data_IF_256510769117
#
_entry.id   IF_256510769117
#
_cell.length_a   1.000
_cell.length_b   1.000
_cell.length_c   1.000
_cell.angle_alpha   90.00
_cell.angle_beta   90.00
_cell.angle_gamma   90.00
#
_symmetry.space_group_name_H-M   'P 1'
#
loop_
_entity.id
_entity.type
_entity.pdbx_description
1 polymer ?
#
# COMPACT_ATOMS: atom_id res chain seq x y z
N UNK A 1 3.27 22.07 -6.80
CA UNK A 1 3.78 21.46 -5.46
C UNK A 1 3.85 20.06 -4.57
N UNK A 2 2.19 19.81 -5.36
CA UNK A 2 2.02 18.34 -4.68
C UNK A 2 2.45 17.31 -5.33
N UNK A 3 3.45 17.38 -6.38
CA UNK A 3 4.02 15.81 -7.29
C UNK A 3 5.47 16.04 -6.87
N UNK A 4 6.12 17.22 -6.30
CA UNK A 4 7.25 17.42 -6.12
C UNK A 4 7.79 17.89 -4.54
N UNK A 5 6.95 17.82 -3.51
CA UNK A 5 6.93 17.73 -2.15
C UNK A 5 7.82 16.85 -1.86
N UNK A 6 8.67 17.04 -1.00
CA UNK A 6 9.68 15.67 -0.60
C UNK A 6 9.33 14.60 -1.85
N UNK A 7 9.78 14.83 -2.78
CA UNK A 7 9.99 13.76 -4.25
C UNK A 7 11.16 13.13 -3.83
N UNK A 8 11.20 11.63 -3.29
CA UNK A 8 12.87 11.00 -3.03
C UNK A 8 13.37 10.52 -4.33
N UNK A 9 12.86 10.65 -5.35
CA UNK A 9 13.56 11.08 -6.87
C UNK A 9 13.89 12.02 -7.67
N UNK A 10 13.92 12.99 -6.46
CA UNK A 10 14.42 14.70 -7.00
C UNK A 10 15.73 14.95 -5.54
N UNK A 11 16.70 15.00 -5.68
CA UNK A 11 18.12 15.17 -5.28
C UNK A 11 17.81 16.54 -4.60
N UNK A 12 17.99 16.51 -3.22
CA UNK A 12 18.19 17.93 -2.05
C UNK A 12 19.63 18.37 -2.10
N UNK A 13 19.50 19.75 -1.70
CA UNK A 13 20.49 20.46 -1.71
C UNK A 13 21.51 19.79 -0.95
N UNK A 14 21.03 19.25 0.20
CA UNK A 14 22.17 18.26 0.30
C UNK A 14 22.56 16.97 -0.27
N UNK A 15 21.70 16.43 -0.81
CA UNK A 15 22.21 15.40 -1.70
C UNK A 15 23.63 15.60 -2.91
N UNK A 16 22.85 17.02 -3.45
CA UNK A 16 23.96 17.63 -4.31
C UNK A 16 25.01 18.37 -3.43
N UNK A 17 25.39 18.79 -2.31
CA UNK A 17 26.38 19.04 -1.22
C UNK A 17 26.83 18.05 -1.09
N UNK A 18 26.47 16.53 -0.45
CA UNK A 18 27.58 15.46 -0.55
C UNK A 18 27.92 14.80 -1.73
N UNK A 19 27.44 15.18 -2.91
CA UNK A 19 28.36 14.49 -4.05
C UNK A 19 28.91 15.19 -4.95
N UNK A 20 28.80 16.83 -4.44
CA UNK A 20 29.72 17.43 -5.95
C UNK A 20 30.03 18.82 -5.51
N UNK A 21 29.66 18.93 -3.60
CA UNK A 21 30.53 19.69 -2.74
C UNK A 21 29.73 21.05 -2.62
N UNK A 22 29.97 21.72 -1.60
CA UNK A 22 29.57 23.07 -1.15
C UNK A 22 28.86 24.20 -2.01
N UNK A 23 30.46 24.05 -3.05
CA UNK A 23 29.80 25.13 -4.44
C UNK A 23 28.94 25.38 -5.01
N UNK A 24 28.61 23.70 -5.51
CA UNK A 24 27.99 23.65 -6.61
C UNK A 24 26.69 23.89 -6.35
N UNK A 25 25.78 23.64 -4.87
CA UNK A 25 24.81 24.12 -4.17
C UNK A 25 24.51 25.79 -4.09
N UNK A 26 25.59 26.27 -3.91
CA UNK A 26 25.47 27.89 -4.03
C UNK A 26 25.50 28.25 -5.12
N UNK A 27 26.51 27.61 -6.63
CA UNK A 27 26.15 28.22 -7.61
C UNK A 27 24.82 27.59 -8.53
N UNK A 28 23.90 26.49 -8.05
CA UNK A 28 23.23 26.80 -8.30
C UNK A 28 21.78 27.43 -8.02
N UNK A 29 21.76 27.91 -6.91
CA UNK A 29 21.05 29.26 -5.75
C UNK A 29 21.48 30.38 -6.56
N UNK A 30 22.13 30.59 -6.49
CA UNK A 30 22.79 31.80 -7.21
C UNK A 30 22.67 31.87 -8.86
N UNK A 31 22.55 31.09 -9.73
CA UNK A 31 21.82 31.56 -10.87
C UNK A 31 20.68 31.39 -10.50
N UNK A 32 20.17 30.90 -10.14
CA UNK A 32 18.25 31.48 -9.61
C UNK A 32 18.23 32.68 -9.62
N UNK A 33 18.71 33.04 -8.23
CA UNK A 33 19.39 34.59 -7.55
C UNK A 33 19.23 35.68 -8.94
N UNK A 34 20.11 35.29 -9.43
CA UNK A 34 20.77 36.21 -10.95
C UNK A 34 19.30 35.92 -11.96
N UNK A 35 18.99 35.35 -12.03
CA UNK A 35 17.66 34.65 -12.80
C UNK A 35 16.58 35.69 -12.56
N UNK A 36 15.92 35.33 -11.18
CA UNK A 36 15.10 36.80 -10.74
C UNK A 36 15.25 37.71 -10.52
N UNK A 37 16.55 38.20 -10.28
CA UNK A 37 17.19 39.38 -10.51
C UNK A 37 17.14 40.23 -11.33
N UNK A 38 17.80 39.50 -12.54
CA UNK A 38 18.06 39.87 -14.27
C UNK A 38 15.90 40.30 -14.61
N UNK A 39 14.64 39.59 -13.95
CA UNK A 39 13.86 39.63 -14.20
C UNK A 39 13.17 41.38 -13.21
N UNK A 40 13.64 41.71 -12.11
CA UNK A 40 13.24 42.88 -11.50
C UNK A 40 14.05 43.77 -12.01
N UNK A 41 15.32 43.83 -12.64
CA UNK A 41 15.81 44.74 -13.30
C UNK A 41 17.17 45.71 -12.25
N UNK A 42 17.54 44.60 -11.20
CA UNK A 42 18.87 44.80 -9.96
C UNK A 42 19.40 43.87 -10.50
N UNK A 43 20.79 44.38 -10.32
CA UNK A 43 21.87 43.74 -10.72
C UNK A 43 22.56 44.00 -8.84
N UNK A 44 23.28 42.94 -8.28
CA UNK A 44 23.98 42.54 -7.37
C UNK A 44 25.50 42.02 -7.53
N UNK A 45 26.27 42.70 -6.30
CA UNK A 45 27.46 42.36 -6.38
C UNK A 45 27.69 40.31 -6.35
N UNK A 46 28.52 39.83 -6.38
CA UNK A 46 28.89 38.33 -6.21
C UNK A 46 28.95 38.17 -4.98
N UNK A 47 29.66 38.64 -3.95
CA UNK A 47 29.49 38.83 -2.45
C UNK A 47 27.89 38.76 -2.14
N UNK A 48 27.04 39.29 -2.27
CA UNK A 48 25.65 39.63 -1.99
C UNK A 48 25.19 38.43 -2.26
N UNK A 49 25.04 37.79 -3.56
CA UNK A 49 24.55 36.60 -4.04
C UNK A 49 24.98 35.08 -3.34
N UNK A 50 26.29 35.57 -2.90
CA UNK A 50 26.92 34.21 -2.36
C UNK A 50 26.55 34.00 -0.48
N UNK A 51 26.51 35.04 -0.44
CA UNK A 51 25.80 35.64 1.45
C UNK A 51 24.55 34.76 0.60
N UNK A 52 23.82 35.51 0.34
CA UNK A 52 22.74 35.15 0.01
C UNK A 52 22.08 33.79 -0.10
N UNK A 53 22.80 32.96 -0.90
CA UNK A 53 23.05 31.69 -1.58
C UNK A 53 23.29 31.00 -0.12
N UNK A 54 24.14 30.97 0.43
CA UNK A 54 24.88 30.19 1.33
C UNK A 54 24.03 30.42 2.42
N UNK A 55 23.32 31.45 3.08
CA UNK A 55 21.86 31.62 3.90
C UNK A 55 21.01 30.57 3.63
N UNK A 56 20.59 30.31 2.48
CA UNK A 56 19.25 30.29 1.86
C UNK A 56 19.91 28.11 1.79
N UNK A 57 21.24 27.75 1.37
CA UNK A 57 21.56 26.75 1.60
C UNK A 57 21.75 26.06 2.97
N UNK A 58 22.33 26.76 4.26
CA UNK A 58 22.52 26.45 5.46
C UNK A 58 21.04 26.17 6.07
N UNK A 59 20.19 26.74 5.79
CA UNK A 59 18.90 27.06 6.41
C UNK A 59 17.87 26.19 5.68
N UNK A 60 18.04 25.91 4.52
CA UNK A 60 16.72 25.02 3.45
C UNK A 60 17.73 23.67 2.82
N UNK A 61 18.42 23.45 3.32
CA UNK A 61 19.04 22.20 2.45
C UNK A 61 18.54 21.20 2.08
N UNK A 62 17.33 20.67 2.94
CA UNK A 62 16.36 19.93 2.89
C UNK A 62 15.44 19.46 1.28
N UNK A 63 15.67 21.09 0.89
CA UNK A 63 14.55 21.52 0.06
C UNK A 63 15.34 20.62 -1.13
N UNK A 64 14.34 20.08 -2.49
CA UNK A 64 14.75 19.23 -3.50
C UNK A 64 15.05 20.75 -4.47
N UNK A 65 16.08 20.04 -5.75
CA UNK A 65 15.96 21.05 -6.89
C UNK A 65 14.42 21.54 -7.42
N UNK A 66 13.53 20.72 -7.66
CA UNK A 66 12.12 20.84 -7.97
C UNK A 66 11.61 22.33 -7.34
N UNK A 67 11.50 21.90 -5.96
CA UNK A 67 11.06 22.98 -5.11
C UNK A 67 11.55 24.15 -4.97
N UNK A 68 12.94 24.25 -4.95
CA UNK A 68 13.56 25.51 -5.73
C UNK A 68 13.42 25.86 -6.84
N UNK A 69 13.36 25.66 -7.95
CA UNK A 69 12.77 25.90 -9.16
C UNK A 69 11.20 26.69 -9.09
N UNK A 70 10.40 26.27 -8.29
CA UNK A 70 9.32 26.56 -7.95
C UNK A 70 9.27 27.65 -7.53
N UNK A 71 9.93 27.52 -6.11
CA UNK A 71 10.21 29.06 -5.02
C UNK A 71 10.61 30.11 -6.15
N UNK A 72 11.72 30.19 -6.87
CA UNK A 72 12.06 30.65 -7.47
C UNK A 72 11.48 31.66 -8.35
N UNK A 73 10.20 30.85 -9.20
CA UNK A 73 9.37 30.97 -10.15
C UNK A 73 8.53 31.97 -9.42
N UNK A 74 7.66 31.37 -8.08
CA UNK A 74 7.24 32.23 -7.59
C UNK A 74 7.67 33.60 -7.06
N UNK A 75 8.92 33.64 -6.53
CA UNK A 75 9.48 35.26 -6.31
C UNK A 75 9.54 35.88 -7.41
N UNK A 76 10.11 34.82 -9.12
CA UNK A 76 9.66 36.07 -10.06
C UNK A 76 8.65 36.35 -10.62
N UNK A 77 7.41 35.51 -10.01
CA UNK A 77 6.47 36.48 -10.16
C UNK A 77 5.60 37.39 -9.37
N UNK A 78 6.16 37.43 -8.50
CA UNK A 78 5.74 38.56 -7.78
C UNK A 78 4.51 37.44 -6.20
N UNK A 79 4.15 36.52 -5.92
CA UNK A 79 3.38 35.47 -5.52
C UNK A 79 3.72 35.45 -4.23
N UNK A 80 5.36 35.83 -3.92
CA UNK A 80 5.59 35.57 -2.75
C UNK A 80 6.26 37.02 -1.82
N UNK A 81 5.52 37.90 -2.69
CA UNK A 81 5.79 39.95 -2.11
C UNK A 81 7.02 40.22 -2.67
N UNK A 82 6.87 41.61 -2.83
CA UNK A 82 8.30 42.29 -3.47
C UNK A 82 9.77 41.98 -2.34
N UNK A 83 10.50 41.92 -3.38
CA UNK A 83 12.05 41.22 -2.18
C UNK A 83 12.97 42.79 -2.73
N UNK A 84 12.64 43.28 -4.18
CA UNK A 84 13.23 44.43 -4.52
C UNK A 84 12.82 45.88 -4.31
N UNK A 85 13.83 46.84 -3.61
CA UNK A 85 13.20 47.98 -3.52
C UNK A 85 14.54 49.08 -3.77
N UNK A 86 14.30 50.23 -4.99
CA UNK A 86 15.08 50.65 -5.87
C UNK A 86 15.51 49.55 -6.52
N UNK A 87 16.63 50.13 -6.34
CA UNK A 87 18.59 48.54 -6.32
C UNK A 87 19.11 48.36 -5.97
N UNK A 88 18.25 47.67 -4.33
CA UNK A 88 18.59 47.26 -3.50
C UNK A 88 17.87 46.11 -3.17
N UNK A 89 18.17 44.66 -2.75
CA UNK A 89 17.54 43.96 -2.52
C UNK A 89 17.48 43.79 -0.72
N UNK A 90 16.10 43.26 -0.06
CA UNK A 90 15.85 43.02 1.05
C UNK A 90 15.81 41.44 1.35
N UNK A 91 16.92 40.62 1.71
CA UNK A 91 17.42 39.37 2.11
C UNK A 91 16.69 38.89 3.04
N UNK A 92 16.17 39.76 3.76
CA UNK A 92 14.91 39.81 4.85
C UNK A 92 13.75 38.84 4.30
N UNK A 93 13.35 39.67 3.44
CA UNK A 93 12.02 39.21 2.68
C UNK A 93 12.27 37.82 1.63
N UNK A 94 13.23 37.57 0.97
CA UNK A 94 13.53 36.31 0.60
C UNK A 94 13.57 35.12 1.91
N UNK A 95 13.77 35.29 3.26
CA UNK A 95 14.01 34.47 4.00
C UNK A 95 12.66 33.87 4.59
N UNK A 96 11.72 35.22 4.52
CA UNK A 96 10.55 35.21 5.23
C UNK A 96 9.71 34.34 3.98
N UNK A 97 9.86 34.66 2.45
CA UNK A 97 9.46 34.05 1.79
C UNK A 97 9.29 33.03 1.78
N UNK A 98 10.73 31.83 1.89
CA UNK A 98 11.01 30.80 2.52
C UNK A 98 10.51 29.93 2.89
N UNK A 99 10.10 31.04 4.08
CA UNK A 99 9.28 30.70 5.84
C UNK A 99 8.28 29.93 5.16
N UNK A 100 7.52 31.12 4.91
CA UNK A 100 5.98 30.90 4.31
C UNK A 100 6.02 29.75 2.84
N UNK A 101 6.98 29.39 1.84
CA UNK A 101 6.95 28.18 0.89
C UNK A 101 7.35 27.27 1.79
N UNK A 102 8.07 27.24 2.59
CA UNK A 102 7.95 26.21 3.60
C UNK A 102 6.59 25.54 4.53
N UNK A 103 5.81 26.45 4.98
CA UNK A 103 4.62 25.68 5.35
C UNK A 103 3.96 25.69 4.43
N UNK A 104 3.38 26.01 2.74
CA UNK A 104 2.81 25.49 2.06
C UNK A 104 3.46 23.92 1.82
N UNK A 105 4.52 23.36 1.94
CA UNK A 105 5.12 22.30 1.55
C UNK A 105 4.94 21.25 2.41
N UNK A 106 4.80 22.40 3.81
CA UNK A 106 4.40 20.88 4.94
C UNK A 106 3.12 20.51 4.64
N UNK A 107 1.85 21.32 4.36
CA UNK A 107 0.68 21.08 4.12
C UNK A 107 0.40 20.21 3.03
N UNK A 108 1.25 20.56 1.88
CA UNK A 108 0.85 19.59 0.96
C UNK A 108 1.65 18.13 1.64
N UNK A 109 2.42 17.66 2.26
CA UNK A 109 2.88 16.68 2.39
C UNK A 109 2.02 16.03 3.36
N UNK A 110 1.28 16.88 4.19
CA UNK A 110 0.39 16.36 5.13
C UNK A 110 -0.89 15.65 4.57
N UNK A 111 -1.25 16.62 3.49
CA UNK A 111 -2.79 16.17 2.71
C UNK A 111 -2.00 15.17 2.18
N UNK A 112 -1.10 14.85 1.49
CA UNK A 112 -0.84 13.11 0.60
C UNK A 112 -0.26 12.19 1.63
N UNK A 113 0.23 12.55 3.01
CA UNK A 113 -0.25 11.52 3.90
C UNK A 113 -1.47 10.92 4.40
N UNK A 114 -1.90 11.77 4.75
CA UNK A 114 -3.58 11.55 5.08
C UNK A 114 -4.53 10.53 3.74
N UNK A 115 -4.00 11.40 2.42
CA UNK A 115 -4.68 10.72 1.35
C UNK A 115 -4.51 9.15 1.20
N UNK A 116 -3.04 8.66 1.42
CA UNK A 116 -2.58 7.87 1.59
C UNK A 116 -3.09 6.96 2.30
N UNK A 117 -2.94 7.33 3.67
CA UNK A 117 -4.04 6.68 4.77
C UNK A 117 -5.17 6.75 4.60
N UNK A 118 -6.09 7.51 4.05
CA UNK A 118 -7.62 7.27 3.48
C UNK A 118 -7.62 5.89 2.98
N UNK A 119 -7.13 5.79 1.66
CA UNK A 119 -6.99 5.24 0.43
C UNK A 119 -6.54 3.08 1.08
N UNK A 120 -5.50 3.83 2.07
CA UNK A 120 -5.38 2.17 2.61
C UNK A 120 -6.46 1.87 3.46
N UNK A 121 -7.31 2.38 4.09
CA UNK A 121 -8.17 2.31 5.29
C UNK A 121 -9.56 1.71 4.35
N UNK A 122 -9.64 2.51 3.25
CA UNK A 122 -10.59 1.70 2.25
C UNK A 122 -10.53 0.48 1.43
N UNK A 123 -9.36 0.63 1.20
CA UNK A 123 -8.80 -1.51 0.69
C UNK A 123 -8.86 -1.95 1.54
N UNK A 124 -8.51 -1.53 3.18
CA UNK A 124 -8.73 -2.88 4.10
C UNK A 124 -9.54 -3.34 4.73
N UNK A 125 -11.10 -2.17 4.52
CA UNK A 125 -12.60 -2.60 4.52
C UNK A 125 -13.20 -3.21 3.15
N UNK A 126 -12.74 -3.19 2.37
CA UNK A 126 -13.01 -3.90 0.75
C UNK A 126 -12.85 -5.07 0.74
N UNK A 127 -11.24 -5.57 1.28
CA UNK A 127 -11.19 -6.54 1.57
C UNK A 127 -11.48 -7.86 2.39
N UNK A 128 -11.30 -7.30 3.47
CA UNK A 128 -12.21 -7.30 4.13
C UNK A 128 -14.10 -8.39 4.55
N UNK A 129 -15.03 -7.10 3.46
CA UNK A 129 -16.06 -7.60 3.06
C UNK A 129 -16.10 -8.30 1.94
N UNK A 130 -14.91 -8.57 0.74
CA UNK A 130 -15.01 -9.86 -0.09
C UNK A 130 -14.69 -11.04 0.76
N UNK A 131 -13.60 -11.12 1.75
CA UNK A 131 -13.70 -12.45 2.37
C UNK A 131 -14.81 -12.81 2.86
N UNK A 132 -15.65 -12.16 3.50
CA UNK A 132 -17.15 -12.64 4.47
C UNK A 132 -17.73 -12.92 3.27
N UNK A 133 -17.25 -12.58 2.29
CA UNK A 133 -18.72 -12.81 0.83
C UNK A 133 -18.42 -14.50 0.66
N UNK A 134 -17.07 -14.23 0.20
CA UNK A 134 -16.64 -15.29 -0.38
C UNK A 134 -16.32 -16.57 0.78
N UNK A 135 -16.47 -16.55 2.09
CA UNK A 135 -16.36 -17.48 3.21
C UNK A 135 -17.91 -17.73 3.05
N UNK A 136 -18.95 -17.09 3.19
CA UNK A 136 -20.32 -17.18 3.43
C UNK A 136 -20.97 -17.93 1.90
N UNK A 137 -20.23 -17.41 0.62
CA UNK A 137 -20.79 -18.13 -0.53
C UNK A 137 -20.38 -19.51 -0.26
N UNK A 138 -18.93 -19.47 -0.13
CA UNK A 138 -17.92 -21.31 0.17
C UNK A 138 -18.85 -21.75 1.06
N UNK A 139 -19.51 -21.41 1.92
CA UNK A 139 -20.12 -22.16 3.06
C UNK A 139 -21.78 -22.77 2.71
N UNK A 140 -21.98 -21.71 2.16
CA UNK A 140 -23.40 -22.32 1.77
C UNK A 140 -23.38 -23.45 0.07
N UNK A 141 -22.24 -23.03 -0.75
CA UNK A 141 -21.99 -24.09 -1.91
C UNK A 141 -22.02 -24.72 -1.26
N UNK A 142 -20.91 -25.21 -0.39
CA UNK A 142 -20.40 -26.45 0.40
C UNK A 142 -21.58 -27.54 0.90
N UNK A 143 -22.43 -26.58 1.64
CA UNK A 143 -23.99 -27.40 2.12
C UNK A 143 -24.56 -27.65 1.30
N UNK A 144 -24.98 -27.01 0.27
CA UNK A 144 -25.88 -27.17 -0.97
C UNK A 144 -24.97 -28.39 -1.55
N UNK A 145 -23.53 -28.95 -2.31
CA UNK A 145 -23.12 -29.91 -2.81
C UNK A 145 -23.62 -31.07 -1.55
N UNK A 146 -23.21 -30.75 -0.13
CA UNK A 146 -23.12 -31.54 0.41
C UNK A 146 -24.46 -32.23 0.54
N UNK A 147 -25.34 -31.99 0.15
CA UNK A 147 -26.70 -31.97 0.82
C UNK A 147 -27.39 -33.15 -0.44
N UNK A 148 -26.53 -32.64 -1.76
CA UNK A 148 -26.51 -33.64 -3.21
C UNK A 148 -25.53 -34.72 -3.07
N UNK A 149 -24.67 -34.60 -2.46
CA UNK A 149 -23.77 -35.60 -2.76
C UNK A 149 -24.31 -36.96 -1.51
N UNK A 150 -24.94 -36.47 -0.46
CA UNK A 150 -25.57 -37.54 0.21
C UNK A 150 -26.72 -38.09 -0.78
N UNK A 151 -27.69 -37.52 -1.37
CA UNK A 151 -28.71 -37.98 -2.40
C UNK A 151 -27.94 -39.33 -3.52
N UNK A 152 -26.78 -38.52 -3.99
CA UNK A 152 -26.21 -39.24 -5.22
C UNK A 152 -25.03 -39.46 -4.76
N UNK A 153 -24.39 -40.58 -5.20
CA UNK A 153 -23.58 -41.60 -5.30
C UNK A 153 -22.21 -41.04 -5.99
N UNK A 154 -22.32 -40.02 -7.06
CA UNK A 154 -21.70 -39.96 -8.15
C UNK A 154 -21.49 -38.52 -7.63
N UNK A 155 -22.50 -37.60 -7.21
CA UNK A 155 -22.08 -36.57 -6.72
C UNK A 155 -20.75 -36.66 -5.29
N UNK A 156 -21.04 -37.76 -4.58
CA UNK A 156 -20.36 -38.58 -3.46
C UNK A 156 -19.10 -38.62 -4.22
N UNK A 157 -18.71 -39.20 -5.07
CA UNK A 157 -17.37 -39.78 -5.44
C UNK A 157 -17.14 -38.53 -5.75
N UNK A 158 -17.87 -37.19 -6.66
CA UNK A 158 -17.03 -36.56 -7.19
C UNK A 158 -16.51 -35.12 -6.13
N UNK A 159 -17.42 -34.99 -5.07
CA UNK A 159 -17.21 -34.58 -3.55
C UNK A 159 -15.89 -35.12 -2.94
N UNK A 160 -15.55 -36.51 -2.88
CA UNK A 160 -14.68 -37.05 -2.26
C UNK A 160 -13.83 -38.22 -3.18
N UNK A 161 -13.18 -37.53 -3.86
CA UNK A 161 -12.04 -38.39 -5.53
C UNK A 161 -11.24 -39.21 -4.93
N UNK A 162 -11.07 -39.32 -3.39
CA UNK A 162 -9.97 -40.50 -2.74
C UNK A 162 -10.88 -41.09 -1.50
N UNK A 163 -11.10 -42.40 -1.94
CA UNK A 163 -11.13 -43.29 -0.85
C UNK A 163 -10.83 -44.50 -0.23
N UNK A 164 -10.80 -44.07 1.29
CA UNK A 164 -10.04 -45.44 1.62
C UNK A 164 -9.98 -46.54 1.66
N UNK A 165 -9.27 -47.89 1.11
CA UNK A 165 -9.93 -49.13 0.85
C UNK A 165 -10.15 -50.10 1.81
N UNK A 166 -10.03 -49.39 3.07
CA UNK A 166 -10.64 -50.47 4.31
C UNK A 166 -12.50 -50.56 4.15
N UNK A 167 -12.87 -49.58 3.27
CA UNK A 167 -14.41 -50.24 3.12
C UNK A 167 -14.24 -49.80 1.84
N UNK A 168 -16.24 -50.75 1.63
CA UNK A 168 -16.56 -50.25 -0.22
C UNK A 168 -16.93 -48.83 -0.04
N UNK A 169 -16.63 -48.20 -1.12
CA UNK A 169 -17.18 -46.77 -1.49
C UNK A 169 -18.58 -46.47 -1.37
N UNK A 170 -19.50 -47.33 -1.54
CA UNK A 170 -20.61 -47.43 -1.07
C UNK A 170 -21.30 -47.47 -0.03
N UNK A 171 -20.35 -48.34 1.01
CA UNK A 171 -21.06 -48.30 2.16
C UNK A 171 -20.26 -46.99 3.00
N UNK A 172 -19.50 -46.13 3.03
CA UNK A 172 -18.85 -45.14 3.32
C UNK A 172 -20.03 -44.08 2.82
N UNK A 173 -20.32 -44.02 1.49
CA UNK A 173 -21.34 -42.99 1.20
C UNK A 173 -22.81 -42.95 2.03
N UNK A 174 -23.26 -44.41 1.93
CA UNK A 174 -24.88 -44.98 2.79
C UNK A 174 -24.27 -44.40 4.20
N UNK A 175 -23.39 -45.00 4.90
CA UNK A 175 -22.76 -44.46 5.76
C UNK A 175 -22.76 -42.97 6.56
N UNK A 176 -22.24 -42.06 5.41
CA UNK A 176 -22.42 -40.32 5.92
C UNK A 176 -23.34 -40.28 5.68
N UNK A 177 -25.07 -41.04 4.66
CA UNK A 177 -25.91 -40.66 4.46
C UNK A 177 -26.98 -40.87 5.69
N UNK A 178 -26.60 -41.22 6.51
CA UNK A 178 -26.86 -41.67 7.88
C UNK A 178 -28.14 -43.19 7.87
N UNK A 179 -27.37 -44.19 6.86
CA UNK A 179 -27.86 -45.85 6.88
C UNK A 179 -27.74 -46.16 8.27
N UNK A 180 -28.57 -47.00 8.82
CA UNK A 180 -27.67 -47.34 10.18
C UNK A 180 -27.13 -49.37 9.87
N UNK A 181 -27.33 -49.41 8.48
CA UNK A 181 -26.45 -50.77 8.07
C UNK A 181 -25.38 -50.97 8.12
N UNK A 182 -24.76 -49.07 7.11
CA UNK A 182 -23.74 -48.95 6.80
C UNK A 182 -23.04 -48.53 7.89
N UNK A 183 -23.96 -47.99 8.61
CA UNK A 183 -23.14 -47.17 9.70
C UNK A 183 -22.81 -48.45 11.25
N UNK A 184 -23.13 -49.52 11.49
CA UNK A 184 -22.83 -50.75 11.92
C UNK A 184 -22.01 -51.39 11.11
N UNK A 185 -21.42 -51.46 9.50
CA UNK A 185 -20.32 -51.86 9.43
C UNK A 185 -19.11 -50.92 9.88
N UNK A 186 -19.09 -49.61 9.99
CA UNK A 186 -17.97 -48.76 10.85
C UNK A 186 -17.77 -48.79 11.38
N UNK A 187 -18.89 -48.68 12.69
CA UNK A 187 -18.71 -48.57 13.96
C UNK A 187 -18.85 -49.66 14.88
N UNK A 188 -19.78 -50.86 14.55
CA UNK A 188 -19.71 -51.85 15.19
C UNK A 188 -21.55 -51.77 15.52
N UNK A 189 -21.55 -52.26 17.06
CA UNK A 189 -22.59 -52.06 17.48
C UNK A 189 -23.06 -51.18 18.40
N UNK A 190 -21.90 -50.16 18.52
CA UNK A 190 -21.80 -48.81 19.01
C UNK A 190 -22.28 -47.56 18.08
N UNK A 191 -23.01 -47.33 17.62
CA UNK A 191 -23.33 -46.55 16.69
C UNK A 191 -23.76 -44.90 17.27
N UNK A 192 -22.51 -43.72 16.78
CA UNK A 192 -22.65 -42.25 17.87
C UNK A 192 -24.76 -42.25 17.16
N UNK A 193 -24.76 -40.53 17.75
CA UNK A 193 -25.65 -39.87 17.37
C UNK A 193 -25.90 -39.99 15.79
N UNK A 194 -26.90 -39.70 14.79
CA UNK A 194 -26.54 -39.52 13.73
C UNK A 194 -25.82 -38.31 13.25
N UNK A 195 -25.98 -37.03 13.67
CA UNK A 195 -25.49 -35.59 13.28
C UNK A 195 -23.63 -36.13 13.47
N UNK A 196 -23.29 -37.04 14.64
CA UNK A 196 -21.88 -36.88 15.31
C UNK A 196 -21.64 -37.63 14.16
N UNK A 197 -22.48 -38.98 13.80
CA UNK A 197 -21.78 -40.11 13.08
C UNK A 197 -21.46 -39.56 11.54
N UNK A 198 -22.37 -38.57 11.05
CA UNK A 198 -22.11 -37.92 10.13
C UNK A 198 -21.04 -36.94 9.59
N UNK A 199 -20.77 -36.18 10.63
CA UNK A 199 -20.21 -34.58 10.64
C UNK A 199 -18.54 -35.91 10.55
N UNK A 200 -18.48 -36.70 11.72
CA UNK A 200 -17.54 -37.72 11.75
C UNK A 200 -16.80 -38.31 11.15
N UNK A 201 -17.71 -38.98 10.01
CA UNK A 201 -17.10 -39.85 8.55
C UNK A 201 -16.97 -38.62 7.75
N UNK A 202 -17.65 -37.48 7.69
CA UNK A 202 -17.59 -36.29 6.86
C UNK A 202 -16.20 -35.84 7.23
N UNK A 203 -15.51 -35.67 8.20
CA UNK A 203 -14.43 -35.11 8.62
C UNK A 203 -13.22 -36.20 8.14
N UNK A 204 -13.30 -37.50 8.37
CA UNK A 204 -12.13 -38.35 8.31
C UNK A 204 -12.58 -38.32 6.47
N UNK A 205 -13.44 -38.64 5.50
CA UNK A 205 -13.39 -38.59 4.18
C UNK A 205 -12.62 -37.30 3.63
N UNK A 206 -13.02 -35.81 4.29
CA UNK A 206 -12.05 -34.44 4.01
C UNK A 206 -10.66 -34.47 4.49
N UNK A 207 -10.18 -35.35 5.55
CA UNK A 207 -8.89 -35.05 5.94
C UNK A 207 -8.20 -36.10 5.13
N UNK A 208 -8.28 -37.74 4.43
CA UNK A 208 -8.09 -38.16 4.15
C UNK A 208 -8.03 -37.96 2.34
N UNK A 209 -8.47 -36.91 1.53
CA UNK A 209 -8.60 -36.43 0.38
C UNK A 209 -7.99 -35.27 0.39
N UNK A 210 -7.32 -34.79 1.73
CA UNK A 210 -6.47 -33.69 1.91
C UNK A 210 -4.59 -34.39 2.06
N UNK A 211 -4.86 -35.03 2.64
CA UNK A 211 -4.03 -35.95 2.62
C UNK A 211 -3.16 -36.71 1.44
N UNK A 212 -3.87 -37.11 0.64
CA UNK A 212 -3.70 -38.02 -0.36
C UNK A 212 -3.69 -36.69 -1.73
N UNK A 213 -4.56 -35.38 -2.02
CA UNK A 213 -3.71 -35.01 -2.44
C UNK A 213 -2.22 -34.25 -2.33
N UNK A 214 -2.03 -33.77 -1.78
CA UNK A 214 -0.86 -33.47 -0.93
C UNK A 214 0.00 -34.68 -1.54
N UNK A 215 0.27 -36.18 -1.20
CA UNK A 215 0.74 -36.89 -1.70
C UNK A 215 1.03 -36.89 -3.09
N UNK A 216 0.06 -36.63 -3.62
CA UNK A 216 0.36 -36.58 -5.49
C UNK A 216 0.93 -34.94 -5.84
N UNK A 217 1.03 -34.07 -5.06
CA UNK A 217 1.69 -32.75 -5.52
C UNK A 217 3.20 -32.77 -4.89
N UNK A 218 2.96 -33.83 -4.25
CA UNK A 218 4.55 -34.05 -3.79
C UNK A 218 5.94 -34.77 -5.25
#
# INVERSE_FOLDING_TARGET
MSDVANAENIPTLADVNRSFSNSTSVEIITEHLKSVLRYAGVELTNAQLAETALSILSSYWYLNLAELCIFFSQLKNGSRGQFVWGSKINNQAIMVALVEFCKDRRREIEHRENELVRKKAETGYSRNENLIKDIVTGVQNTRREREKAKQDFKTFCELFPYLPDKYEPMVLWKAWGGNKEALRKIYGESIPPPDVAEMDIGMYLCNYNIAKTKENES
#
